data_IF_771624577598
#
_entry.id   IF_771624577598
#
_cell.length_a   1.000
_cell.length_b   1.000
_cell.length_c   1.000
_cell.angle_alpha   90.00
_cell.angle_beta   90.00
_cell.angle_gamma   90.00
#
_symmetry.space_group_name_H-M   'P 1'
#
loop_
_entity.id
_entity.type
_entity.pdbx_description
1 polymer ?
#
# COMPACT_ATOMS: atom_id res chain seq x y z
N UNK A 1 17.65 4.18 -7.57
CA UNK A 1 16.94 2.81 -7.53
C UNK A 1 17.65 2.02 -8.15
N UNK A 2 18.30 0.95 -7.55
CA UNK A 2 18.62 -0.44 -8.44
C UNK A 2 18.66 -1.79 -6.94
N UNK A 3 17.34 -2.28 -7.04
CA UNK A 3 17.46 -3.54 -7.14
C UNK A 3 18.67 -4.41 -7.58
N UNK A 4 20.12 -4.26 -6.73
CA UNK A 4 21.47 -4.79 -7.71
C UNK A 4 20.89 -6.06 -7.06
N UNK A 5 21.30 -7.10 -8.29
CA UNK A 5 21.27 -8.58 -7.81
C UNK A 5 18.96 -9.05 -8.08
N UNK A 6 18.15 -8.50 -7.91
CA UNK A 6 17.20 -8.63 -8.32
C UNK A 6 16.49 -8.66 -9.58
N UNK A 7 15.96 -9.83 -10.25
CA UNK A 7 15.02 -9.49 -11.39
C UNK A 7 13.29 -8.94 -11.00
N UNK A 8 13.26 -7.68 -11.36
CA UNK A 8 11.98 -7.39 -10.99
C UNK A 8 11.00 -7.00 -12.10
N UNK A 9 9.68 -6.82 -12.15
CA UNK A 9 9.00 -5.70 -12.90
C UNK A 9 8.05 -5.03 -11.84
N UNK A 10 7.66 -3.38 -13.29
CA UNK A 10 7.13 -2.60 -12.66
C UNK A 10 6.24 -2.34 -13.31
N UNK A 11 4.72 -2.34 -12.54
CA UNK A 11 3.54 -2.80 -13.11
C UNK A 11 2.52 -1.22 -12.34
N UNK A 12 2.28 -0.54 -13.59
CA UNK A 12 1.95 1.00 -13.81
C UNK A 12 0.44 0.35 -13.67
N UNK A 13 -0.46 0.58 -12.77
CA UNK A 13 -1.58 0.77 -12.84
C UNK A 13 -2.61 2.61 -13.11
N UNK A 14 -2.86 2.80 -13.86
CA UNK A 14 -3.63 3.91 -14.19
C UNK A 14 -5.29 3.95 -14.37
N UNK A 15 -5.74 4.70 -13.91
CA UNK A 15 -7.40 4.75 -13.56
C UNK A 15 -7.85 5.89 -14.52
N UNK A 16 -7.36 6.37 -15.73
CA UNK A 16 -7.53 7.36 -17.13
C UNK A 16 -6.98 8.77 -16.31
N UNK A 17 -5.41 8.72 -15.74
CA UNK A 17 -5.11 9.97 -15.58
C UNK A 17 -5.62 11.28 -16.59
N UNK A 18 -5.24 12.20 -16.45
CA UNK A 18 -5.10 13.37 -18.03
C UNK A 18 -3.95 14.34 -17.31
N UNK A 19 -2.97 14.17 -16.54
CA UNK A 19 -1.70 14.79 -16.33
C UNK A 19 -0.62 14.23 -16.96
N UNK A 20 -0.75 13.93 -18.09
CA UNK A 20 0.74 13.19 -18.82
C UNK A 20 0.71 11.56 -18.20
N UNK A 21 0.62 11.58 -17.51
CA UNK A 21 1.07 10.12 -16.72
C UNK A 21 0.91 8.75 -17.70
N UNK A 22 0.44 8.62 -18.63
CA UNK A 22 0.53 7.75 -19.59
C UNK A 22 1.58 7.95 -21.03
N UNK A 23 2.28 9.00 -20.85
CA UNK A 23 2.90 9.04 -21.83
C UNK A 23 4.44 9.21 -21.45
N UNK A 24 4.98 9.40 -20.24
CA UNK A 24 5.41 9.43 -19.50
C UNK A 24 6.26 7.84 -19.42
N UNK A 25 5.11 6.62 -18.81
CA UNK A 25 4.88 5.36 -18.91
C UNK A 25 5.57 4.73 -19.92
N UNK A 26 4.96 5.10 -20.88
CA UNK A 26 5.11 5.15 -22.29
C UNK A 26 6.93 5.15 -22.53
N UNK A 27 7.07 6.28 -22.48
CA UNK A 27 8.90 6.69 -22.79
C UNK A 27 9.49 5.81 -21.85
N UNK A 28 8.65 5.22 -20.18
CA UNK A 28 9.74 4.32 -19.64
C UNK A 28 9.64 3.65 -20.38
N UNK A 29 8.68 2.84 -20.89
CA UNK A 29 8.58 0.98 -21.55
C UNK A 29 9.57 1.38 -22.59
N UNK A 30 9.88 2.87 -23.27
CA UNK A 30 10.53 2.28 -24.46
C UNK A 30 11.96 2.26 -24.17
N UNK A 31 12.62 3.19 -23.29
CA UNK A 31 14.22 3.33 -22.11
C UNK A 31 14.10 1.90 -21.44
N UNK A 32 13.72 1.28 -21.08
CA UNK A 32 13.39 -0.03 -20.06
C UNK A 32 13.44 -1.08 -20.75
N UNK A 33 11.99 -1.24 -21.53
CA UNK A 33 11.87 -2.52 -22.40
C UNK A 33 10.48 -3.05 -21.83
N UNK A 34 9.44 -2.85 -22.52
CA UNK A 34 7.95 -3.42 -22.42
C UNK A 34 7.86 -4.72 -21.26
N UNK A 35 8.82 -5.54 -21.54
CA UNK A 35 9.14 -6.99 -20.19
C UNK A 35 9.68 -5.90 -18.63
N UNK A 36 9.94 -5.23 -18.60
CA UNK A 36 10.75 -4.33 -17.07
C UNK A 36 9.38 -3.43 -17.13
N UNK A 37 8.36 -2.62 -17.68
CA UNK A 37 7.48 -1.72 -16.99
C UNK A 37 6.40 -1.81 -17.80
N UNK A 38 5.37 -3.00 -17.19
CA UNK A 38 3.96 -3.30 -17.38
C UNK A 38 3.08 -2.60 -17.30
N UNK A 39 2.47 -1.56 -18.22
CA UNK A 39 1.74 -0.71 -17.95
C UNK A 39 0.55 -1.00 -18.41
N UNK A 40 -0.78 -0.85 -17.58
CA UNK A 40 -1.76 -1.10 -17.33
C UNK A 40 -2.98 -0.02 -16.86
N UNK A 41 -3.54 0.78 -18.44
CA UNK A 41 -4.11 1.54 -18.68
C UNK A 41 -5.83 1.40 -18.74
N UNK A 42 -6.45 1.49 -17.81
CA UNK A 42 -7.56 0.78 -17.34
C UNK A 42 -8.77 2.51 -17.78
N UNK A 43 -8.68 2.36 -19.34
CA UNK A 43 -9.38 3.59 -20.32
C UNK A 43 -11.07 3.17 -19.55
N UNK A 44 -11.41 1.71 -19.17
CA UNK A 44 -12.86 1.00 -19.24
C UNK A 44 -13.30 1.20 -17.90
N UNK A 45 -12.60 2.32 -16.54
CA UNK A 45 -13.12 2.33 -15.44
C UNK A 45 -13.70 3.80 -15.11
N UNK A 46 -14.81 3.59 -16.21
CA UNK A 46 -16.00 4.19 -15.99
C UNK A 46 -16.25 5.35 -14.39
N UNK A 47 -15.87 5.01 -13.81
CA UNK A 47 -15.36 5.68 -12.50
C UNK A 47 -14.76 5.18 -11.30
N UNK A 48 -13.71 5.91 -10.77
CA UNK A 48 -12.89 5.59 -9.96
C UNK A 48 -13.00 4.28 -8.67
N UNK A 49 -12.97 3.00 -9.04
CA UNK A 49 -13.51 2.16 -8.66
C UNK A 49 -12.76 1.71 -7.53
N UNK A 50 -11.43 2.72 -6.61
CA UNK A 50 -11.11 2.28 -5.76
C UNK A 50 -9.73 1.32 -5.84
N UNK A 51 -8.84 1.76 -4.93
CA UNK A 51 -7.69 1.29 -4.93
C UNK A 51 -7.48 -0.62 -5.02
N UNK A 52 -8.04 -0.80 -4.42
CA UNK A 52 -8.19 -2.50 -4.25
C UNK A 52 -8.18 -3.18 -5.15
N UNK A 53 -9.11 -2.39 -6.34
CA UNK A 53 -8.98 -2.93 -7.61
C UNK A 53 -8.31 -2.56 -8.48
N UNK A 54 -7.12 -1.40 -8.30
CA UNK A 54 -6.25 -1.20 -9.33
C UNK A 54 -5.35 -2.47 -8.58
N UNK A 55 -5.20 -2.66 -7.19
CA UNK A 55 -4.18 -3.49 -7.01
C UNK A 55 -4.59 -5.00 -7.70
N UNK A 56 -5.67 -5.47 -7.73
CA UNK A 56 -6.33 -6.68 -8.20
C UNK A 56 -5.72 -6.40 -9.62
N UNK A 57 -5.60 -5.52 -10.31
CA UNK A 57 -5.35 -5.18 -11.78
C UNK A 57 -3.78 -6.17 -11.69
N UNK A 58 -3.38 -5.43 -11.27
CA UNK A 58 -2.10 -5.09 -10.94
C UNK A 58 -1.67 -6.53 -10.94
N UNK A 59 -1.92 -7.04 -9.98
CA UNK A 59 -1.75 -9.14 -9.36
C UNK A 59 -1.97 -9.85 -10.29
N UNK A 60 -2.69 -9.66 -11.54
CA UNK A 60 -2.95 -10.47 -12.84
C UNK A 60 -2.22 -10.26 -13.64
N UNK A 61 -1.52 -9.07 -13.75
CA UNK A 61 -0.57 -8.93 -14.64
C UNK A 61 1.03 -8.88 -13.89
N UNK A 62 0.98 -9.00 -12.66
CA UNK A 62 2.68 -9.67 -11.94
C UNK A 62 3.07 -11.14 -12.19
N UNK A 63 3.79 -11.26 -12.32
CA UNK A 63 4.97 -12.31 -12.86
C UNK A 63 5.78 -12.87 -11.70
N UNK A 64 6.05 -12.02 -10.75
CA UNK A 64 7.42 -12.03 -9.91
C UNK A 64 6.29 -13.39 -8.43
N UNK A 65 7.18 -13.61 -7.97
CA UNK A 65 7.07 -14.63 -6.29
C UNK A 65 6.83 -13.34 -5.17
N UNK A 66 6.70 -12.31 -5.30
CA UNK A 66 7.14 -11.18 -4.49
C UNK A 66 6.27 -9.91 -4.87
N UNK A 67 4.90 -9.11 -4.48
CA UNK A 67 4.36 -8.47 -4.41
C UNK A 67 4.67 -7.00 -3.68
N UNK A 68 5.07 -5.73 -4.11
CA UNK A 68 5.66 -4.72 -3.39
C UNK A 68 4.45 -4.01 -3.72
N UNK A 69 3.77 -3.25 -3.09
CA UNK A 69 2.65 -1.50 -2.75
C UNK A 69 3.79 -0.78 -2.25
N UNK A 70 3.77 0.32 -3.09
CA UNK A 70 4.76 1.35 -2.75
C UNK A 70 4.02 2.84 -3.62
N UNK A 71 4.25 3.58 -2.55
CA UNK A 71 3.86 5.10 -3.86
C UNK A 71 5.20 5.27 -4.51
N UNK A 72 4.89 6.16 -5.45
CA UNK A 72 6.07 6.68 -6.51
C UNK A 72 6.96 7.36 -6.20
N UNK A 73 7.32 7.35 -4.46
CA UNK A 73 8.11 8.68 -3.87
C UNK A 73 9.24 8.08 -3.67
N UNK A 74 9.76 6.39 -3.84
CA UNK A 74 10.93 5.59 -3.94
C UNK A 74 11.30 5.75 -2.67
N UNK A 75 11.31 5.77 -1.47
CA UNK A 75 11.36 5.69 0.09
C UNK A 75 11.78 4.95 0.97
N UNK A 76 11.99 3.78 -0.20
CA UNK A 76 12.24 2.50 0.39
C UNK A 76 13.46 1.60 0.02
N UNK A 77 14.90 1.14 0.82
CA UNK A 77 16.23 0.57 0.66
C UNK A 77 15.78 -0.61 1.32
N UNK A 78 15.46 -1.41 1.51
CA UNK A 78 16.16 -2.97 1.96
C UNK A 78 15.26 -3.85 1.61
N UNK A 79 17.10 -5.07 0.89
CA UNK A 79 16.76 -6.02 0.66
C UNK A 79 16.44 -6.97 1.48
N UNK A 80 14.83 -7.79 1.99
CA UNK A 80 14.49 -8.52 2.87
C UNK A 80 14.57 -10.04 2.97
N UNK A 81 15.59 -10.34 3.25
CA UNK A 81 16.15 -11.90 3.78
C UNK A 81 15.04 -12.50 4.85
N UNK A 82 13.81 -12.63 4.20
CA UNK A 82 13.00 -12.90 5.56
C UNK A 82 12.12 -14.02 5.17
N UNK A 83 11.47 -14.57 6.37
CA UNK A 83 10.64 -15.91 6.06
C UNK A 83 9.08 -15.26 6.06
N UNK A 84 9.05 -14.13 6.68
CA UNK A 84 8.02 -13.53 6.81
C UNK A 84 7.03 -13.59 5.52
N UNK A 85 5.40 -13.68 5.49
CA UNK A 85 4.21 -13.67 4.91
C UNK A 85 4.37 -12.82 4.45
N UNK A 86 4.31 -11.40 4.73
CA UNK A 86 4.31 -10.05 4.71
C UNK A 86 5.41 -9.17 5.15
N UNK A 87 5.77 -8.04 4.84
CA UNK A 87 6.70 -7.08 5.46
C UNK A 87 6.31 -5.92 5.04
N UNK A 88 5.57 -5.16 6.26
CA UNK A 88 5.24 -3.93 6.73
C UNK A 88 6.52 -3.04 6.68
N UNK A 89 6.52 -1.26 6.30
CA UNK A 89 7.21 -0.39 6.31
C UNK A 89 6.50 0.02 7.66
N UNK A 90 7.11 0.49 8.39
CA UNK A 90 6.57 1.49 10.09
C UNK A 90 7.27 2.54 9.53
N UNK A 91 7.25 3.82 10.52
CA UNK A 91 7.76 4.83 11.09
C UNK A 91 7.88 4.85 12.72
N UNK A 92 7.05 3.86 13.39
CA UNK A 92 6.40 4.32 14.21
C UNK A 92 7.58 3.29 15.32
N UNK A 93 8.59 1.89 14.80
CA UNK A 93 9.44 1.25 15.11
C UNK A 93 10.62 2.19 15.13
N UNK A 94 11.83 1.21 16.28
CA UNK A 94 12.98 1.68 16.48
C UNK A 94 13.93 1.73 14.83
N UNK A 95 14.42 3.11 14.46
CA UNK A 95 14.70 3.63 13.66
C UNK A 95 13.88 3.79 12.44
N UNK A 96 12.62 3.82 12.68
CA UNK A 96 11.49 4.58 11.92
C UNK A 96 11.36 5.82 11.97
N UNK A 97 10.54 6.40 11.20
CA UNK A 97 10.61 8.31 11.60
C UNK A 97 9.66 8.41 10.16
N UNK A 98 9.36 10.24 10.64
CA UNK A 98 8.16 11.11 9.93
C UNK A 98 9.20 12.04 9.78
N UNK A 99 9.57 12.45 8.63
CA UNK A 99 9.83 14.23 8.41
C UNK A 99 9.07 15.18 8.01
N UNK A 100 9.07 16.27 8.10
CA UNK A 100 8.23 17.17 7.57
C UNK A 100 7.38 17.36 7.62
N UNK A 101 6.50 16.50 8.62
CA UNK A 101 4.80 16.87 8.65
C UNK A 101 4.36 17.87 9.57
N UNK A 102 3.73 18.41 9.66
CA UNK A 102 3.33 18.79 11.34
C UNK A 102 2.80 18.15 12.25
N UNK A 103 2.82 19.22 13.03
CA UNK A 103 2.31 18.64 14.31
C UNK A 103 1.04 17.66 14.73
N UNK A 104 0.01 18.67 14.03
CA UNK A 104 -1.67 18.16 13.69
C UNK A 104 -1.48 16.89 12.54
N UNK A 105 -0.74 16.68 11.11
CA UNK A 105 -0.95 15.52 11.15
C UNK A 105 -0.35 14.75 11.44
N UNK A 106 0.58 14.47 12.36
CA UNK A 106 1.67 13.48 13.32
C UNK A 106 0.34 13.29 14.02
N UNK A 107 -0.27 13.84 15.04
CA UNK A 107 -1.55 13.60 16.11
C UNK A 107 -2.77 12.46 15.12
N UNK A 108 -2.93 13.32 14.28
CA UNK A 108 -4.16 12.44 13.30
C UNK A 108 -3.99 10.80 12.84
N UNK A 109 -2.89 10.90 12.54
CA UNK A 109 -2.17 9.93 12.00
C UNK A 109 -1.68 9.02 13.03
N UNK A 110 -1.10 9.07 14.02
CA UNK A 110 -1.26 8.35 15.06
C UNK A 110 -2.30 8.09 16.07
N UNK A 111 -3.08 9.05 16.04
CA UNK A 111 -4.57 8.84 16.39
C UNK A 111 -5.54 7.71 15.92
N UNK A 112 -5.37 7.96 14.44
CA UNK A 112 -5.93 7.09 13.55
C UNK A 112 -5.62 5.31 14.07
N UNK A 113 -4.17 5.55 13.69
CA UNK A 113 -3.25 3.97 13.82
C UNK A 113 -3.51 3.53 15.01
N UNK A 114 -3.56 4.39 16.24
CA UNK A 114 -3.66 3.76 17.38
C UNK A 114 -5.20 2.91 17.76
N UNK A 115 -6.03 4.22 17.42
CA UNK A 115 -7.64 3.42 16.99
C UNK A 115 -7.81 2.18 16.18
N UNK A 116 -7.39 1.82 15.47
CA UNK A 116 -7.07 0.79 14.62
C UNK A 116 -6.57 -0.51 15.39
N UNK A 117 -5.40 -0.21 15.87
CA UNK A 117 -4.80 -1.30 16.72
C UNK A 117 -5.38 -1.53 17.63
N UNK A 118 -6.03 -1.23 18.59
CA UNK A 118 -6.75 -0.98 19.71
C UNK A 118 -7.85 -2.04 19.53
N UNK A 119 -8.52 -1.52 18.86
CA UNK A 119 -9.51 -2.04 18.40
C UNK A 119 -9.50 -3.11 17.82
N UNK A 120 -9.10 -3.34 16.52
CA UNK A 120 -8.95 -4.71 15.41
C UNK A 120 -7.58 -5.95 16.24
N UNK A 121 -6.49 -5.08 17.03
CA UNK A 121 -5.54 -6.30 17.54
C UNK A 121 -4.74 -7.07 16.72
N UNK A 122 -4.07 -6.38 15.88
CA UNK A 122 -3.36 -7.06 14.56
C UNK A 122 -1.86 -7.11 14.87
N UNK A 123 -1.48 -6.98 16.06
CA UNK A 123 -0.10 -7.23 16.63
C UNK A 123 0.79 -6.17 15.47
N UNK A 124 0.61 -5.71 14.86
CA UNK A 124 1.40 -4.58 14.09
C UNK A 124 1.76 -3.32 14.82
N UNK A 125 2.64 -2.58 14.34
CA UNK A 125 2.87 -1.22 14.60
C UNK A 125 2.00 -0.05 14.17
N UNK A 126 1.86 -0.44 12.43
CA UNK A 126 1.01 0.38 11.00
C UNK A 126 0.56 -0.39 10.47
N UNK A 127 -0.97 0.25 10.63
CA UNK A 127 -2.03 -0.49 9.46
C UNK A 127 -2.25 0.28 8.69
N UNK A 128 -1.75 1.80 8.70
CA UNK A 128 -2.05 3.08 7.70
C UNK A 128 -0.43 3.33 6.53
N UNK A 129 0.58 2.61 6.63
CA UNK A 129 1.81 2.79 5.86
C UNK A 129 1.14 1.91 5.01
N UNK A 130 1.57 2.67 3.71
CA UNK A 130 1.02 2.20 1.99
C UNK A 130 2.78 1.67 1.86
N UNK A 131 3.31 1.38 2.20
CA UNK A 131 5.12 0.40 1.75
C UNK A 131 4.69 -0.88 2.14
N UNK A 132 4.29 -2.30 1.62
CA UNK A 132 3.99 -2.93 2.08
C UNK A 132 4.88 -4.67 0.99
N UNK A 133 5.35 -5.71 1.29
CA UNK A 133 5.98 -6.70 0.17
C UNK A 133 5.29 -7.69 1.07
N UNK A 134 4.49 -8.63 0.01
CA UNK A 134 3.70 -9.76 -0.06
C UNK A 134 4.48 -11.04 -1.15
N UNK A 135 4.52 -12.06 -0.07
CA UNK A 135 4.66 -13.31 -1.11
C UNK A 135 2.74 -13.23 -1.80
N UNK A 136 3.12 -13.13 -3.08
CA UNK A 136 2.52 -13.37 -4.46
C UNK A 136 1.26 -13.73 -3.40
N UNK A 137 1.01 -15.46 -3.65
CA UNK A 137 -0.04 -16.36 -3.03
C UNK A 137 -0.84 -16.22 -1.77
N UNK A 138 -0.35 -14.97 -0.81
CA UNK A 138 -0.78 -14.58 0.51
C UNK A 138 -1.42 -13.44 0.24
N UNK A 139 -0.59 -12.65 -0.63
CA UNK A 139 -1.36 -11.10 -1.00
C UNK A 139 -2.55 -12.04 -2.16
N UNK A 140 -2.34 -12.90 -3.17
CA UNK A 140 -4.12 -13.52 -4.10
C UNK A 140 -4.97 -14.00 -2.43
N UNK A 141 -4.93 -14.52 -1.98
CA UNK A 141 -5.72 -15.09 -0.55
C UNK A 141 -6.00 -14.09 0.22
N UNK A 142 -5.04 -13.28 0.77
CA UNK A 142 -5.95 -11.73 1.18
C UNK A 142 -6.75 -11.15 0.91
N UNK A 143 -6.46 -10.76 -0.20
CA UNK A 143 -7.07 -9.97 -1.34
C UNK A 143 -8.43 -10.36 -1.78
N UNK A 144 -8.26 -11.81 -1.76
CA UNK A 144 -9.87 -12.25 -2.22
C UNK A 144 -10.83 -12.18 -0.94
N UNK A 145 -10.53 -12.17 0.12
CA UNK A 145 -11.35 -11.85 1.03
C UNK A 145 -12.30 -10.59 1.36
N UNK A 146 -11.04 -9.49 0.51
CA UNK A 146 -11.44 -7.87 0.82
C UNK A 146 -12.47 -7.55 0.44
N UNK A 147 -12.84 -6.49 1.11
CA UNK A 147 -14.79 -6.34 0.45
C UNK A 147 -14.38 -4.25 0.43
N UNK A 148 -13.28 -3.79 1.75
CA UNK A 148 -13.44 -2.78 1.57
C UNK A 148 -12.60 -2.03 0.58
N UNK A 149 -12.85 -0.33 0.46
CA UNK A 149 -11.80 0.52 -0.35
C UNK A 149 -11.33 1.55 0.50
N UNK A 150 -10.83 2.07 -0.44
CA UNK A 150 -9.87 3.47 0.05
C UNK A 150 -8.86 2.91 1.31
N UNK A 151 -8.63 3.76 2.24
CA UNK A 151 -7.36 3.95 2.88
C UNK A 151 -7.98 2.47 4.08
N UNK A 152 -8.95 2.40 4.53
CA UNK A 152 -9.57 0.94 4.87
C UNK A 152 -9.42 -0.21 4.65
N UNK A 153 -9.16 -0.54 2.96
CA UNK A 153 -8.65 -2.01 2.55
C UNK A 153 -7.36 -2.16 2.65
N UNK A 154 -5.80 -1.02 3.05
CA UNK A 154 -4.95 -1.32 3.17
C UNK A 154 -4.66 -1.91 4.86
N UNK A 155 -6.31 -1.15 5.78
CA UNK A 155 -5.81 -2.12 7.10
C UNK A 155 -6.71 -3.25 7.02
N UNK A 156 -7.51 -3.74 6.46
CA UNK A 156 -8.10 -4.92 6.23
C UNK A 156 -7.21 -5.98 5.84
N UNK A 157 -6.50 -5.65 4.73
CA UNK A 157 -5.27 -6.65 4.47
C UNK A 157 -4.76 -7.29 5.17
N UNK A 158 -4.53 -6.33 6.16
CA UNK A 158 -3.35 -6.35 7.32
C UNK A 158 -4.22 -7.45 8.39
N UNK A 159 -5.03 -7.07 8.50
CA UNK A 159 -5.65 -7.45 9.92
C UNK A 159 -6.48 -9.38 9.58
N UNK A 160 -7.03 -9.02 8.38
CA UNK A 160 -7.35 -10.47 7.54
C UNK A 160 -5.77 -11.82 7.30
N UNK A 161 -5.03 -10.76 7.09
CA UNK A 161 -3.64 -11.80 7.11
C UNK A 161 -3.24 -12.00 8.22
N UNK A 162 -3.74 -11.04 9.26
CA UNK A 162 -3.10 -11.57 10.94
C UNK A 162 -4.32 -12.84 11.40
N UNK A 163 -5.62 -12.47 11.24
CA UNK A 163 -6.39 -13.65 10.98
C UNK A 163 -6.34 -15.07 10.80
N UNK A 164 -5.42 -14.91 9.36
CA UNK A 164 -5.65 -15.85 8.34
C UNK A 164 -3.90 -17.29 9.16
N UNK A 165 -3.69 -16.21 10.84
CA UNK A 165 -2.20 -16.45 10.90
C UNK A 165 -1.54 -16.61 9.94
N UNK A 166 -1.04 -15.57 9.29
CA UNK A 166 0.03 -15.30 8.13
C UNK A 166 1.23 -14.09 9.62
N UNK A 167 2.41 -14.58 9.26
CA UNK A 167 3.48 -14.01 9.86
C UNK A 167 3.83 -12.85 9.04
N UNK A 168 3.65 -11.54 9.92
CA UNK A 168 4.07 -10.34 9.47
C UNK A 168 5.49 -9.70 10.05
N UNK A 169 6.26 -9.26 9.59
CA UNK A 169 7.27 -8.67 9.86
C UNK A 169 7.73 -7.02 10.11
N UNK A 170 7.61 -5.87 10.74
CA UNK A 170 8.35 -4.31 10.69
C UNK A 170 9.15 -4.17 10.36
N UNK A 171 9.60 -3.60 8.91
CA UNK A 171 10.62 -2.81 9.01
C UNK A 171 10.57 -1.42 9.25
N UNK A 172 11.61 -0.74 10.10
CA UNK A 172 12.19 0.75 9.66
C UNK A 172 12.20 1.33 8.25
N UNK A 173 10.76 2.22 8.40
CA UNK A 173 10.92 3.45 7.01
C UNK A 173 10.93 4.77 7.96
N UNK A 174 11.67 5.67 6.62
CA UNK A 174 11.23 7.07 7.10
C UNK A 174 10.66 7.55 5.91
N UNK A 175 9.36 8.28 6.50
CA UNK A 175 7.90 8.91 5.68
C UNK A 175 8.60 10.34 5.49
N UNK A 176 8.78 10.53 4.28
CA UNK A 176 9.13 12.21 4.13
C UNK A 176 8.09 12.74 3.57
N UNK A 177 7.78 14.21 4.13
CA UNK A 177 6.44 14.71 3.58
C UNK A 177 6.48 14.84 2.11
N UNK A 178 5.58 14.91 1.26
CA UNK A 178 5.63 14.85 -0.13
C UNK A 178 5.78 16.35 -0.37
N UNK A 179 6.46 16.65 -0.97
CA UNK A 179 6.90 17.96 -2.32
C UNK A 179 5.81 18.73 -2.58
N UNK A 180 4.79 17.79 -3.15
CA UNK A 180 3.49 18.56 -3.93
C UNK A 180 2.52 17.66 -3.08
N UNK A 181 1.27 18.23 -2.50
CA UNK A 181 -0.32 17.78 -2.37
C UNK A 181 -0.79 18.44 -0.93
N UNK A 182 -2.27 18.90 -1.66
CA UNK A 182 -2.89 19.34 -0.09
C UNK A 182 -3.82 18.40 0.40
N UNK A 183 -3.20 17.78 2.17
CA UNK A 183 -4.18 16.62 2.43
C UNK A 183 -5.21 17.21 3.26
N UNK A 184 -6.40 17.60 2.63
CA UNK A 184 -7.68 18.26 3.25
C UNK A 184 -8.03 17.19 3.56
N UNK A 185 -8.26 16.39 5.00
CA UNK A 185 -9.23 15.21 5.36
C UNK A 185 -10.22 16.04 5.65
N UNK A 186 -11.68 15.81 4.45
CA UNK A 186 -12.92 15.74 4.92
C UNK A 186 -13.53 14.95 5.73
N UNK A 187 -14.10 15.50 6.98
CA UNK A 187 -15.26 14.82 7.83
C UNK A 187 -16.05 13.54 6.98
N UNK A 188 -16.26 13.57 6.01
CA UNK A 188 -16.71 12.54 5.46
C UNK A 188 -15.86 11.10 5.27
N UNK A 189 -14.63 11.25 5.25
CA UNK A 189 -13.75 10.77 5.32
C UNK A 189 -13.05 10.02 6.83
N UNK A 190 -13.41 10.53 7.89
CA UNK A 190 -13.26 10.19 9.30
C UNK A 190 -14.55 9.53 9.43
N UNK A 191 -15.43 9.54 9.08
CA UNK A 191 -16.69 8.24 8.91
C UNK A 191 -16.95 7.36 8.45
N UNK A 192 -16.03 7.14 7.17
CA UNK A 192 -16.15 6.46 5.81
C UNK A 192 -15.14 5.23 6.99
N UNK A 193 -14.17 6.04 7.11
CA UNK A 193 -12.75 4.81 8.53
C UNK A 193 -13.24 4.36 9.56
N UNK A 194 -14.20 5.10 10.28
CA UNK A 194 -14.66 4.61 11.55
C UNK A 194 -15.60 3.08 11.20
N UNK A 195 -16.77 3.32 10.85
CA UNK A 195 -17.42 2.77 9.48
C UNK A 195 -16.56 1.30 9.25
N UNK A 196 -15.42 1.49 8.44
CA UNK A 196 -14.52 0.63 8.55
C UNK A 196 -14.14 -0.36 9.67
N UNK A 197 -13.66 0.55 10.33
CA UNK A 197 -12.88 -0.35 11.41
C UNK A 197 -14.36 -1.19 12.02
N UNK A 198 -15.26 -0.53 12.58
CA UNK A 198 -16.72 -1.32 13.23
C UNK A 198 -16.82 -2.52 12.18
N UNK A 199 -16.99 -3.00 10.97
CA UNK A 199 -17.19 -3.44 10.23
C UNK A 199 -16.12 -4.69 10.09
N UNK A 200 -14.74 -4.33 10.40
CA UNK A 200 -13.56 -5.35 10.22
C UNK A 200 -13.36 -6.24 11.59
N UNK A 201 -14.20 -5.06 12.51
CA UNK A 201 -13.86 -5.92 14.43
C UNK A 201 -15.55 -6.84 14.27
N UNK A 202 -16.37 -7.04 13.21
CA UNK A 202 -17.56 -8.00 13.38
C UNK A 202 -17.63 -9.36 12.30
N UNK A 203 -16.40 -8.71 11.34
CA UNK A 203 -16.44 -9.38 10.42
C UNK A 203 -14.60 -10.66 10.07
N UNK A 204 -14.04 -10.42 10.94
CA UNK A 204 -12.57 -10.43 10.90
C UNK A 204 -12.35 -11.31 12.39
#
# INVERSE_FOLDING_TARGET
MVFRDVDFEIIVVDDGSHDGTQEIVKQLQDLYGEGRIVSTITEARAKKLGLGTAYIHGLKHATGDFVVIMDADLSHHKRLETNASIVTGTGYVKGGGVHGWNLMRKLTSRGANVLAQTLLWPGVSDLTGSFKLYKKLVFEDVISSCVSKGCVFQIEMIVRATRKGYYIEEVPITFVDRVFGTSKLEGSEIVEYLKGLVYLLLTT
#
